data_IF_391218598111
#
_entry.id   IF_391218598111
#
_cell.length_a   1.000
_cell.length_b   1.000
_cell.length_c   1.000
_cell.angle_alpha   90.00
_cell.angle_beta   90.00
_cell.angle_gamma   90.00
#
_symmetry.space_group_name_H-M   'P 1'
#
loop_
_entity.id
_entity.type
_entity.pdbx_description
1 polymer ?
#
# COMPACT_ATOMS: atom_id res chain seq x y z
N UNK A 1 4.46 -26.14 12.97
CA UNK A 1 4.70 -24.96 12.38
C UNK A 1 5.47 -24.20 11.97
N UNK A 2 6.42 -24.64 11.27
CA UNK A 2 7.38 -22.95 11.30
C UNK A 2 6.50 -21.89 10.71
N UNK A 3 6.91 -20.75 11.19
CA UNK A 3 6.53 -19.56 10.83
C UNK A 3 7.50 -18.57 9.84
N UNK A 4 6.89 -19.01 8.74
CA UNK A 4 7.48 -18.99 7.50
C UNK A 4 7.39 -17.54 6.78
N UNK A 5 6.42 -16.51 7.21
CA UNK A 5 6.28 -15.61 6.92
C UNK A 5 6.08 -13.99 7.94
N UNK A 6 6.51 -12.89 8.18
CA UNK A 6 5.67 -12.13 9.21
C UNK A 6 5.26 -10.98 8.69
N UNK A 7 4.15 -10.96 9.05
CA UNK A 7 3.12 -9.76 8.23
C UNK A 7 3.29 -8.62 9.76
N UNK A 8 3.10 -7.35 9.27
CA UNK A 8 2.98 -6.38 10.02
C UNK A 8 1.85 -6.02 10.12
N UNK A 9 0.85 -5.62 11.01
CA UNK A 9 -0.40 -5.48 11.50
C UNK A 9 -0.28 -4.08 12.18
N UNK A 10 -0.83 -3.41 11.25
CA UNK A 10 -1.10 -1.55 11.44
C UNK A 10 -2.61 -1.20 11.96
N UNK A 11 -2.69 -0.65 12.88
CA UNK A 11 -3.99 0.20 13.34
C UNK A 11 -4.14 0.84 14.71
N UNK A 12 -4.85 1.42 15.08
CA UNK A 12 -5.04 2.20 16.01
C UNK A 12 -5.77 1.56 17.73
N UNK A 13 -4.89 0.58 18.10
CA UNK A 13 -4.82 -0.48 19.36
C UNK A 13 -5.68 0.27 20.61
N UNK A 14 -5.79 1.51 21.09
CA UNK A 14 -6.33 2.16 21.76
C UNK A 14 -7.86 2.12 21.31
N UNK A 15 -8.62 1.81 20.45
CA UNK A 15 -9.95 2.15 19.92
C UNK A 15 -10.57 0.47 19.00
N UNK A 16 -9.57 0.36 18.41
CA UNK A 16 -9.77 -1.57 17.72
C UNK A 16 -8.92 -2.46 18.23
N UNK A 17 -8.99 -2.28 19.68
CA UNK A 17 -7.79 -3.97 20.24
C UNK A 17 -8.71 -5.04 20.18
N UNK A 18 -9.77 -5.23 19.73
CA UNK A 18 -10.39 -6.29 19.72
C UNK A 18 -10.29 -7.14 18.51
N UNK A 19 -10.36 -6.19 17.04
CA UNK A 19 -10.29 -6.28 16.00
C UNK A 19 -8.88 -6.70 15.09
N UNK A 20 -7.63 -5.46 16.08
CA UNK A 20 -6.86 -6.09 15.59
C UNK A 20 -6.20 -7.16 16.27
N UNK A 21 -6.54 -7.92 17.55
CA UNK A 21 -6.20 -9.51 18.04
C UNK A 21 -6.53 -10.04 17.26
N UNK A 22 -8.33 -10.38 16.81
CA UNK A 22 -8.41 -10.99 15.81
C UNK A 22 -7.83 -11.35 14.92
N UNK A 23 -7.21 -10.23 14.31
CA UNK A 23 -7.09 -10.24 12.74
C UNK A 23 -5.35 -10.72 13.00
N UNK A 24 -4.36 -10.44 14.19
CA UNK A 24 -2.61 -11.71 14.97
C UNK A 24 -3.71 -12.91 14.68
N UNK A 25 -4.63 -13.01 15.77
CA UNK A 25 -4.85 -14.56 16.04
C UNK A 25 -5.11 -15.26 14.35
N UNK A 26 -5.63 -14.33 13.30
CA UNK A 26 -6.01 -15.23 12.20
C UNK A 26 -4.75 -15.57 11.27
N UNK A 27 -3.84 -14.04 11.19
CA UNK A 27 -2.32 -14.70 10.58
C UNK A 27 -2.08 -15.78 11.25
N UNK A 28 -1.72 -15.47 12.62
CA UNK A 28 -0.77 -17.02 13.13
C UNK A 28 -1.52 -18.44 13.01
N UNK A 29 -3.28 -18.52 13.09
CA UNK A 29 -3.54 -19.86 12.86
C UNK A 29 -3.32 -19.81 11.55
N UNK A 30 -3.18 -19.45 10.73
CA UNK A 30 -2.29 -19.96 9.04
C UNK A 30 -0.65 -20.23 9.04
N UNK A 31 0.01 -20.18 10.43
CA UNK A 31 0.96 -20.25 10.44
C UNK A 31 2.16 -19.05 9.73
N UNK A 32 1.54 -17.61 10.11
CA UNK A 32 2.55 -17.06 9.82
C UNK A 32 2.74 -16.04 11.16
N UNK A 33 4.07 -15.08 11.44
CA UNK A 33 3.64 -14.54 12.43
C UNK A 33 3.33 -12.88 12.24
N UNK A 34 3.02 -11.83 13.24
CA UNK A 34 1.83 -11.29 13.27
C UNK A 34 3.33 -9.71 14.00
N UNK A 35 3.69 -8.95 13.47
CA UNK A 35 4.03 -7.94 14.30
C UNK A 35 3.18 -6.58 14.53
N UNK A 36 2.77 -6.37 15.56
CA UNK A 36 1.70 -5.19 15.92
C UNK A 36 2.41 -3.68 16.08
N UNK A 37 1.86 -2.56 14.95
CA UNK A 37 2.23 -1.84 15.45
C UNK A 37 0.97 -0.60 15.47
N UNK A 38 1.50 -0.04 16.78
CA UNK A 38 -0.05 0.97 16.92
C UNK A 38 0.31 2.18 16.55
N UNK A 39 -0.62 2.85 15.57
CA UNK A 39 -0.60 3.95 15.56
C UNK A 39 -1.68 4.86 16.08
N UNK A 40 -2.21 4.62 17.81
CA UNK A 40 -2.69 5.77 18.23
C UNK A 40 -2.29 6.58 18.48
N UNK A 41 -3.13 7.14 19.23
CA UNK A 41 -2.57 9.30 19.31
C UNK A 41 -3.00 9.16 21.17
N UNK A 42 -4.02 8.72 21.28
CA UNK A 42 -4.86 9.59 22.46
C UNK A 42 -4.34 8.10 23.84
N UNK A 43 -5.54 7.11 23.54
CA UNK A 43 -4.95 5.94 24.59
C UNK A 43 -3.91 4.88 24.58
N UNK A 44 -4.35 3.73 24.97
CA UNK A 44 -2.85 2.80 25.03
C UNK A 44 -3.89 1.65 24.69
N UNK A 45 -3.03 0.88 24.12
CA UNK A 45 -3.09 -0.53 23.78
C UNK A 45 -3.42 -1.25 24.97
N UNK A 46 -4.82 -1.86 24.75
CA UNK A 46 -5.02 -2.99 26.06
C UNK A 46 -4.52 -4.13 25.90
N UNK A 47 -3.41 -4.23 24.95
CA UNK A 47 -2.57 -5.34 24.78
C UNK A 47 -1.58 -5.36 24.09
N UNK A 48 -0.14 -6.07 24.82
CA UNK A 48 0.70 -6.06 23.84
C UNK A 48 1.08 -5.86 22.65
N UNK A 49 1.78 -4.77 21.90
CA UNK A 49 2.37 -4.69 21.06
C UNK A 49 3.66 -4.80 20.56
N UNK A 50 4.53 -5.13 19.54
CA UNK A 50 5.64 -5.20 19.46
C UNK A 50 5.91 -3.40 19.11
N UNK A 51 5.52 -2.65 18.53
CA UNK A 51 5.97 -1.58 18.32
C UNK A 51 4.50 -0.25 18.72
N UNK A 52 5.24 0.14 19.57
CA UNK A 52 3.88 1.12 20.14
C UNK A 52 4.22 2.65 19.49
N UNK A 53 3.00 3.59 20.02
CA UNK A 53 2.77 4.68 19.24
C UNK A 53 3.73 5.44 20.10
N UNK A 54 4.76 5.56 20.99
CA UNK A 54 5.94 6.30 21.16
C UNK A 54 7.17 5.95 19.91
N UNK A 55 7.29 4.85 20.19
CA UNK A 55 8.27 4.20 18.64
C UNK A 55 7.86 4.98 17.45
N UNK A 56 6.20 4.87 17.01
CA UNK A 56 6.20 5.77 15.71
C UNK A 56 6.15 7.31 15.84
N UNK A 57 5.79 7.61 16.65
CA UNK A 57 5.98 9.39 16.93
C UNK A 57 7.28 9.61 16.50
N UNK A 58 8.54 9.35 17.68
CA UNK A 58 9.69 8.96 17.41
C UNK A 58 10.43 8.53 16.25
N UNK A 59 9.98 7.94 15.52
CA UNK A 59 10.11 7.62 14.34
C UNK A 59 10.18 8.71 13.20
N UNK A 60 9.18 9.45 13.51
CA UNK A 60 8.87 10.79 12.68
C UNK A 60 9.10 11.97 13.37
N UNK A 61 10.84 11.88 14.10
CA UNK A 61 11.04 12.68 14.79
C UNK A 61 10.52 13.90 15.43
N UNK A 62 9.34 13.41 16.15
CA UNK A 62 8.17 13.60 17.39
C UNK A 62 8.55 12.84 18.42
N UNK A 63 6.92 12.96 19.27
CA UNK A 63 6.46 12.60 20.25
C UNK A 63 5.13 11.90 19.94
N UNK A 64 4.44 11.18 20.74
CA UNK A 64 3.63 10.93 21.11
C UNK A 64 2.04 12.19 22.12
N UNK A 65 3.22 12.91 22.62
CA UNK A 65 3.10 14.09 23.56
C UNK A 65 2.87 15.33 22.04
N UNK A 66 3.59 15.48 21.59
CA UNK A 66 3.33 16.68 20.31
C UNK A 66 1.99 16.09 19.51
N UNK A 67 1.77 15.34 19.10
CA UNK A 67 0.85 14.49 18.19
C UNK A 67 -0.37 14.83 18.89
N UNK A 68 -0.62 14.44 20.36
CA UNK A 68 -1.29 14.95 21.16
C UNK A 68 -1.86 15.95 21.62
N UNK A 69 -1.09 17.43 21.39
CA UNK A 69 -1.34 18.55 22.09
C UNK A 69 -1.46 19.48 20.43
N UNK A 70 -1.27 18.76 19.60
CA UNK A 70 -1.97 19.62 18.16
C UNK A 70 -3.12 19.96 18.16
N UNK A 71 -4.13 19.18 18.36
CA UNK A 71 -5.32 19.95 18.53
C UNK A 71 -5.96 19.89 17.10
N UNK A 72 -5.67 18.81 16.33
CA UNK A 72 -6.32 18.76 15.01
C UNK A 72 -6.01 17.24 15.11
N UNK A 73 -7.13 16.38 14.59
CA UNK A 73 -7.18 14.98 14.64
C UNK A 73 -6.25 14.86 13.54
N UNK A 74 -6.07 15.64 12.17
CA UNK A 74 -5.48 15.43 10.77
C UNK A 74 -3.99 15.57 11.11
N UNK A 75 -3.73 16.76 11.80
CA UNK A 75 -2.02 16.92 12.17
C UNK A 75 -1.36 15.97 12.93
N UNK A 76 -2.17 15.31 13.96
CA UNK A 76 -1.42 14.23 15.21
C UNK A 76 -1.70 12.79 14.05
N UNK A 77 -2.49 12.32 13.53
CA UNK A 77 -2.45 11.39 12.46
C UNK A 77 -1.19 11.31 11.36
N UNK A 78 -1.19 12.80 10.86
CA UNK A 78 0.57 12.91 9.93
C UNK A 78 1.34 12.71 10.62
N UNK A 79 1.90 13.12 12.06
CA UNK A 79 2.77 13.07 12.23
C UNK A 79 3.25 10.74 12.51
N UNK A 80 2.00 10.42 13.17
CA UNK A 80 1.89 9.03 13.05
C UNK A 80 2.22 7.99 11.68
N UNK A 81 1.40 8.96 10.31
CA UNK A 81 1.60 8.08 9.53
C UNK A 81 3.13 8.43 8.85
N UNK A 82 4.15 9.64 9.01
CA UNK A 82 5.18 9.74 8.78
C UNK A 82 5.90 8.63 9.62
N UNK A 83 5.77 8.51 10.43
CA UNK A 83 6.63 7.17 11.81
C UNK A 83 5.98 5.75 11.11
N UNK A 84 4.83 5.77 10.92
CA UNK A 84 4.39 4.21 10.53
C UNK A 84 5.34 3.89 9.07
N UNK A 85 5.23 4.89 8.30
CA UNK A 85 5.64 4.50 7.03
C UNK A 85 7.25 4.42 7.37
N UNK A 86 7.93 5.18 7.95
CA UNK A 86 9.09 4.63 8.12
C UNK A 86 9.79 3.85 8.38
N UNK A 87 9.02 3.32 9.91
CA UNK A 87 9.75 1.98 10.40
C UNK A 87 8.80 0.70 9.58
N UNK A 88 7.69 1.17 8.44
CA UNK A 88 7.26 0.23 7.55
C UNK A 88 8.58 -0.27 6.61
N UNK A 89 8.89 0.90 6.13
CA UNK A 89 9.96 0.63 5.00
C UNK A 89 11.24 -0.28 6.01
N UNK A 90 11.67 0.39 6.93
CA UNK A 90 12.88 -0.01 7.99
C UNK A 90 12.63 -1.46 8.09
N UNK A 91 11.69 -2.06 8.75
CA UNK A 91 11.15 -3.36 8.79
C UNK A 91 10.98 -4.13 7.51
N UNK A 92 10.71 -3.81 6.23
CA UNK A 92 10.61 -4.78 5.56
C UNK A 92 12.47 -4.38 4.33
N UNK A 93 13.20 -3.52 4.89
CA UNK A 93 14.53 -3.41 4.73
C UNK A 93 15.74 -4.42 5.31
N UNK A 94 15.32 -4.54 6.63
CA UNK A 94 15.67 -5.43 7.55
C UNK A 94 15.35 -7.06 7.70
N UNK A 95 14.11 -7.52 6.42
CA UNK A 95 13.58 -8.78 5.83
C UNK A 95 12.51 -9.01 7.48
N UNK A 96 12.66 -8.45 7.99
CA UNK A 96 11.81 -8.43 9.01
C UNK A 96 10.27 -8.47 8.94
N UNK A 97 9.61 -8.30 7.60
CA UNK A 97 8.33 -8.33 7.13
C UNK A 97 8.65 -8.74 5.97
N UNK A 98 7.32 -9.75 5.30
CA UNK A 98 7.05 -10.20 4.44
C UNK A 98 5.86 -9.23 3.34
N UNK A 99 4.78 -8.50 4.09
CA UNK A 99 4.02 -7.53 3.96
C UNK A 99 3.33 -7.19 4.80
N UNK A 100 2.34 -6.77 4.47
CA UNK A 100 1.61 -5.49 5.60
C UNK A 100 -0.11 -6.01 5.58
N UNK A 101 -0.52 -5.42 6.47
CA UNK A 101 -2.13 -5.25 6.47
C UNK A 101 -2.56 -4.16 7.86
N UNK A 102 -3.23 -3.18 7.21
CA UNK A 102 -3.54 -2.46 8.20
C UNK A 102 -5.15 -2.16 7.78
N UNK A 103 -6.13 -2.14 9.22
CA UNK A 103 -7.57 -1.44 9.42
C UNK A 103 -7.41 -0.09 9.89
N UNK A 104 -8.71 0.26 9.25
CA UNK A 104 -9.14 1.77 9.28
C UNK A 104 -10.31 2.29 8.78
N UNK A 105 -10.40 3.59 9.47
CA UNK A 105 -11.85 4.60 9.19
C UNK A 105 -11.37 5.55 8.04
N UNK A 106 -11.53 7.00 7.73
CA UNK A 106 -10.84 7.26 7.23
C UNK A 106 -9.56 7.80 7.04
N UNK A 107 -8.95 8.20 8.54
CA UNK A 107 -7.91 8.63 8.67
C UNK A 107 -6.83 7.83 8.51
N UNK A 108 -7.19 6.42 9.37
CA UNK A 108 -6.37 5.32 9.07
C UNK A 108 -5.99 4.54 7.67
N UNK A 109 -7.26 5.06 6.44
CA UNK A 109 -7.08 4.63 5.63
C UNK A 109 -5.70 5.52 5.49
N UNK A 110 -6.08 6.71 5.34
CA UNK A 110 -4.86 7.62 4.78
C UNK A 110 -3.79 7.35 5.52
N UNK A 111 -3.20 6.99 6.68
CA UNK A 111 -1.78 6.68 6.90
C UNK A 111 -1.63 5.43 6.52
N UNK A 112 -2.82 4.29 6.33
CA UNK A 112 -2.39 2.92 5.47
C UNK A 112 -1.46 3.10 4.14
N UNK A 113 -2.26 4.32 3.71
CA UNK A 113 -1.98 4.61 2.48
C UNK A 113 -0.22 5.02 2.37
N UNK A 114 0.08 5.87 2.97
CA UNK A 114 1.76 6.18 3.28
C UNK A 114 2.39 4.76 3.43
N UNK A 115 1.83 4.25 4.32
CA UNK A 115 2.64 2.68 4.58
C UNK A 115 2.77 1.86 3.79
N UNK A 116 1.89 1.75 2.80
CA UNK A 116 1.58 0.76 1.90
C UNK A 116 2.77 1.39 0.25
N UNK A 117 2.95 2.77 0.24
CA UNK A 117 3.76 3.33 -0.37
C UNK A 117 4.90 3.22 -0.41
N UNK A 118 5.53 2.90 1.02
CA UNK A 118 6.77 3.17 1.10
C UNK A 118 7.36 1.51 0.75
N UNK A 119 6.72 0.48 0.53
CA UNK A 119 6.77 -0.74 0.42
C UNK A 119 6.82 -0.85 -1.15
N UNK A 120 7.88 -1.59 -1.71
CA UNK A 120 8.22 -1.62 -2.77
C UNK A 120 7.15 -2.52 -3.37
N UNK A 121 7.17 -2.58 -5.03
CA UNK A 121 6.15 -3.31 -5.84
C UNK A 121 6.19 -4.62 -5.71
N UNK A 122 5.56 -5.62 -5.42
CA UNK A 122 5.69 -6.74 -5.02
C UNK A 122 5.05 -7.49 -3.57
N UNK A 123 5.64 -6.28 -3.01
CA UNK A 123 5.36 -6.92 -1.15
C UNK A 123 4.23 -6.50 -1.13
N UNK A 124 3.47 -7.68 -0.58
CA UNK A 124 1.72 -7.60 -0.31
C UNK A 124 1.32 -6.91 0.54
N UNK A 125 0.45 -5.93 0.22
CA UNK A 125 0.06 -4.38 1.01
C UNK A 125 -1.65 -4.86 0.76
N UNK A 126 -1.79 -5.17 2.33
CA UNK A 126 -3.56 -5.71 2.28
C UNK A 126 -4.15 -3.79 3.11
N UNK A 127 -5.35 -3.35 2.60
CA UNK A 127 -6.21 -2.72 3.40
C UNK A 127 -7.60 -3.00 3.81
N UNK A 128 -7.93 -2.77 4.60
CA UNK A 128 -9.05 -2.99 5.20
C UNK A 128 -10.05 -1.85 5.68
N UNK A 129 -10.40 -1.10 4.51
CA UNK A 129 -10.89 0.02 4.64
C UNK A 129 -12.69 0.49 4.86
N UNK A 130 -12.99 1.38 5.69
CA UNK A 130 -14.98 1.72 5.78
C UNK A 130 -14.90 2.14 4.36
N UNK A 131 -13.84 3.17 3.75
CA UNK A 131 -13.85 3.88 2.84
C UNK A 131 -13.10 3.33 1.56
N UNK A 132 -12.91 1.95 1.48
CA UNK A 132 -12.18 1.22 0.38
C UNK A 132 -12.53 1.79 -1.15
N UNK A 133 -12.44 2.25 -2.37
CA UNK A 133 -12.53 2.11 -3.10
C UNK A 133 -13.04 3.56 -3.32
N UNK A 134 -13.52 3.94 -2.31
CA UNK A 134 -14.17 5.22 -2.41
C UNK A 134 -13.68 6.51 -3.35
N UNK A 135 -14.22 7.44 -3.60
CA UNK A 135 -13.85 8.64 -4.51
C UNK A 135 -12.95 9.54 -3.44
N UNK A 136 -13.35 9.54 -2.16
CA UNK A 136 -12.01 9.75 -0.97
C UNK A 136 -10.88 10.05 -1.46
N UNK A 137 -10.51 8.56 -1.62
CA UNK A 137 -9.02 8.40 -1.85
C UNK A 137 -8.58 8.51 -3.31
N UNK A 138 -7.78 9.57 -2.70
CA UNK A 138 -7.26 10.31 -4.13
C UNK A 138 -6.44 9.32 -4.78
N UNK A 139 -6.64 9.24 -6.01
CA UNK A 139 -5.60 8.34 -7.08
C UNK A 139 -4.60 8.48 -7.03
N UNK A 140 -3.64 8.98 -6.85
CA UNK A 140 -2.15 9.47 -6.56
C UNK A 140 -1.21 8.44 -5.35
N UNK A 141 -2.69 8.03 -4.08
CA UNK A 141 -2.49 8.06 -3.04
C UNK A 141 -1.63 6.13 -3.02
N UNK A 142 -2.70 5.69 -4.40
CA UNK A 142 -2.49 4.50 -4.18
C UNK A 142 -1.00 3.55 -4.91
N UNK A 143 -0.96 3.04 -4.26
CA UNK A 143 0.60 1.98 -4.71
C UNK A 143 0.06 0.95 -5.94
N UNK A 144 1.31 0.61 -6.25
CA UNK A 144 0.74 0.34 -7.91
C UNK A 144 0.03 -1.20 -7.86
N UNK A 145 0.48 -2.09 -6.73
CA UNK A 145 -0.55 -3.23 -6.42
C UNK A 145 -0.83 -3.40 -4.53
N UNK A 146 -1.39 -2.28 -4.49
CA UNK A 146 -2.21 -2.47 -2.97
C UNK A 146 -3.66 -3.14 -3.42
N UNK A 147 -3.65 -3.67 -2.09
CA UNK A 147 -4.84 -4.61 -2.15
C UNK A 147 -6.10 -4.03 -1.24
N UNK A 148 -7.65 -3.94 -1.26
CA UNK A 148 -8.76 -2.76 -0.68
C UNK A 148 -9.33 -3.96 -0.37
N UNK A 149 -10.27 -4.10 0.92
CA UNK A 149 -11.27 -4.97 1.16
C UNK A 149 -11.97 -3.59 1.76
N UNK A 150 -13.40 -3.31 1.48
CA UNK A 150 -14.47 -2.69 1.86
C UNK A 150 -14.77 -3.56 3.42
N UNK A 151 -14.45 -3.07 4.25
CA UNK A 151 -14.89 -2.77 5.70
C UNK A 151 -16.42 -3.03 6.16
N UNK A 152 -17.04 -3.47 5.66
CA UNK A 152 -18.97 -3.23 5.33
C UNK A 152 -19.01 -3.94 6.84
N UNK A 153 -19.63 -2.92 7.60
CA UNK A 153 -19.53 -2.50 8.87
C UNK A 153 -18.84 -3.17 10.49
N UNK A 154 -17.53 -2.68 9.84
CA UNK A 154 -16.26 -2.78 10.44
C UNK A 154 -15.91 -1.53 11.51
N UNK A 155 -17.13 -0.47 11.93
CA UNK A 155 -16.94 0.84 12.29
C UNK A 155 -16.79 0.57 14.13
N UNK A 156 -17.17 0.47 14.52
CA UNK A 156 -16.84 -0.16 15.75
C UNK A 156 -17.51 -1.85 16.21
N UNK A 157 -16.71 -2.67 17.15
CA UNK A 157 -16.62 -3.98 17.33
C UNK A 157 -16.62 -5.03 16.32
N UNK A 158 -16.56 -6.24 17.42
CA UNK A 158 -16.22 -7.39 16.89
C UNK A 158 -17.13 -8.35 16.41
N UNK A 159 -18.39 -7.94 15.53
CA UNK A 159 -19.34 -8.65 14.65
C UNK A 159 -19.04 -9.85 13.93
N UNK A 160 -19.98 -10.54 13.20
CA UNK A 160 -19.69 -11.95 11.99
C UNK A 160 -19.12 -10.94 11.03
N UNK A 161 -19.97 -10.03 10.73
CA UNK A 161 -19.25 -9.18 9.32
C UNK A 161 -18.08 -8.31 9.60
N UNK A 162 -17.51 -8.06 10.23
CA UNK A 162 -16.10 -7.81 10.37
C UNK A 162 -15.11 -8.80 10.78
N UNK A 163 -15.35 -9.94 11.40
CA UNK A 163 -14.86 -11.06 10.95
C UNK A 163 -14.37 -11.82 9.98
N UNK A 164 -15.48 -11.68 9.29
CA UNK A 164 -15.62 -12.35 7.70
C UNK A 164 -14.64 -11.19 7.32
N UNK A 165 -14.57 -9.92 6.81
CA UNK A 165 -13.85 -9.25 6.82
C UNK A 165 -12.57 -9.48 7.24
N UNK A 166 -12.21 -9.54 7.99
CA UNK A 166 -10.86 -9.47 8.50
C UNK A 166 -9.73 -10.83 8.45
N UNK A 167 -10.81 -12.10 8.42
CA UNK A 167 -10.00 -13.20 8.11
C UNK A 167 -9.78 -13.55 6.49
N UNK A 168 -10.92 -12.52 6.15
CA UNK A 168 -9.98 -12.36 4.71
C UNK A 168 -8.81 -11.77 4.39
N UNK A 169 -8.87 -10.56 4.97
CA UNK A 169 -7.89 -10.08 4.74
C UNK A 169 -6.45 -10.67 5.29
N UNK A 170 -7.02 -11.66 6.27
CA UNK A 170 -5.49 -12.06 7.10
C UNK A 170 -5.11 -13.13 5.75
N UNK A 171 -6.06 -13.88 5.24
CA UNK A 171 -5.63 -15.00 4.69
C UNK A 171 -4.96 -14.41 2.91
N UNK A 172 -5.44 -13.29 2.54
CA UNK A 172 -4.81 -12.34 1.29
C UNK A 172 -3.41 -12.59 1.65
N UNK A 173 -2.93 -11.58 2.80
CA UNK A 173 -1.61 -10.76 3.25
C UNK A 173 -0.89 -12.65 3.28
N UNK A 174 -0.95 -13.24 4.02
CA UNK A 174 -0.45 -14.89 4.26
C UNK A 174 -0.05 -15.44 3.13
N UNK A 175 -1.44 -15.85 2.53
CA UNK A 175 -1.17 -16.28 1.19
C UNK A 175 -0.51 -15.41 -0.29
N UNK A 176 -0.27 -14.10 0.20
CA UNK A 176 -0.14 -13.53 -0.83
C UNK A 176 1.90 -13.11 -0.56
N UNK A 177 1.93 -13.04 0.75
CA UNK A 177 3.61 -13.69 1.03
C UNK A 177 4.25 -14.28 0.69
N UNK A 178 3.35 -15.87 1.19
CA UNK A 178 3.92 -17.07 0.26
C UNK A 178 3.92 -17.11 -1.14
N UNK A 179 3.10 -16.65 -1.82
CA UNK A 179 2.79 -16.93 -3.38
C UNK A 179 3.49 -15.58 -3.98
N UNK A 180 4.00 -14.21 -3.71
CA UNK A 180 4.38 -13.32 -4.10
C UNK A 180 5.86 -13.54 -4.95
N UNK A 181 6.50 -13.77 -6.16
CA UNK A 181 7.68 -13.72 -7.11
C UNK A 181 7.74 -12.13 -7.14
N UNK A 182 9.16 -11.67 -6.15
CA UNK A 182 9.47 -10.45 -6.71
C UNK A 182 9.50 -10.07 -8.39
N UNK A 183 9.57 -9.02 -9.28
CA UNK A 183 10.05 -9.02 -10.37
C UNK A 183 11.94 -9.39 -10.46
N UNK A 184 11.18 -10.29 -11.70
CA UNK A 184 12.71 -10.33 -12.12
C UNK A 184 13.95 -9.38 -12.41
N UNK A 185 14.61 -9.70 -12.34
CA UNK A 185 16.23 -8.49 -12.60
C UNK A 185 17.01 -9.36 -14.07
N UNK A 186 16.63 -10.59 -14.50
CA UNK A 186 17.04 -11.37 -15.25
C UNK A 186 17.56 -10.17 -16.51
N UNK A 187 16.59 -9.66 -17.01
CA UNK A 187 16.19 -8.30 -18.08
C UNK A 187 16.02 -7.35 -17.98
N UNK A 188 16.60 -6.40 -18.84
CA UNK A 188 16.34 -4.95 -18.64
C UNK A 188 14.76 -5.01 -19.16
N UNK A 189 14.35 -4.23 -18.44
CA UNK A 189 12.59 -3.67 -18.68
C UNK A 189 12.44 -2.60 -19.00
N UNK A 190 11.60 -2.61 -20.03
CA UNK A 190 11.53 -1.19 -21.06
C UNK A 190 10.38 -1.01 -20.35
N UNK A 191 9.78 0.40 -19.73
CA UNK A 191 8.20 0.73 -19.87
C UNK A 191 7.71 1.43 -21.34
N UNK A 192 6.75 1.09 -21.17
CA UNK A 192 5.94 1.57 -22.24
C UNK A 192 4.37 2.10 -21.49
N UNK A 193 3.97 3.71 -22.07
CA UNK A 193 2.42 3.65 -22.31
C UNK A 193 1.89 3.53 -23.58
N UNK A 194 0.45 2.78 -22.96
CA UNK A 194 -0.40 2.77 -24.01
C UNK A 194 -1.94 2.94 -24.13
N UNK A 195 -3.45 3.30 -25.02
CA UNK A 195 -4.45 3.49 -24.38
C UNK A 195 -5.22 1.67 -24.92
N UNK A 196 -4.24 0.42 -25.23
CA UNK A 196 -4.72 -0.70 -25.29
C UNK A 196 -5.15 -0.15 -26.85
N UNK A 197 -5.22 -2.00 -27.45
CA UNK A 197 -4.71 -2.60 -28.84
C UNK A 197 -5.93 -2.01 -29.97
N UNK A 198 -7.39 -1.55 -29.19
CA UNK A 198 -7.95 -1.00 -29.96
C UNK A 198 -7.96 0.56 -30.61
N UNK A 199 -7.18 0.77 -30.04
CA UNK A 199 -6.74 2.52 -30.11
C UNK A 199 -5.30 2.90 -30.80
N UNK A 200 -4.09 2.04 -29.46
CA UNK A 200 -2.73 2.33 -30.48
C UNK A 200 -2.77 0.73 -30.48
N UNK A 201 -1.39 0.19 -31.70
CA UNK A 201 -0.62 -0.20 -32.57
C UNK A 201 0.25 -0.96 -31.67
N UNK A 202 1.35 0.03 -31.37
CA UNK A 202 2.68 -0.11 -31.60
C UNK A 202 3.33 -1.05 -30.69
N UNK A 203 2.70 -0.94 -29.57
CA UNK A 203 3.38 -2.26 -28.78
C UNK A 203 3.38 -3.61 -29.55
N UNK A 204 2.16 -3.71 -30.36
CA UNK A 204 1.88 -5.27 -30.79
C UNK A 204 3.11 -5.10 -31.94
N UNK A 205 3.81 -4.62 -32.57
CA UNK A 205 4.98 -3.98 -33.19
C UNK A 205 6.58 -4.20 -32.56
N UNK A 206 6.72 -3.84 -31.45
CA UNK A 206 7.06 -3.01 -30.75
C UNK A 206 7.95 -4.33 -29.65
N UNK A 207 7.14 -4.78 -29.00
CA UNK A 207 7.13 -5.92 -27.88
C UNK A 207 7.64 -6.98 -28.88
N UNK A 208 7.37 -8.06 -29.46
CA UNK A 208 8.24 -8.89 -30.10
C UNK A 208 10.15 -8.60 -30.48
N UNK A 209 10.10 -7.52 -31.16
CA UNK A 209 11.20 -6.80 -31.50
C UNK A 209 12.20 -6.33 -30.35
N UNK A 210 11.65 -5.83 -29.61
CA UNK A 210 12.46 -5.64 -28.36
C UNK A 210 12.77 -7.01 -27.35
N UNK A 211 11.78 -7.75 -27.16
CA UNK A 211 12.15 -9.03 -27.01
C UNK A 211 13.27 -10.03 -26.95
N UNK A 212 12.96 -9.96 -28.20
CA UNK A 212 13.95 -10.42 -29.39
C UNK A 212 15.76 -10.22 -28.98
N UNK A 213 15.83 -8.79 -28.53
CA UNK A 213 16.66 -7.88 -28.64
C UNK A 213 17.14 -8.24 -27.06
N UNK A 214 16.80 -9.22 -25.96
CA UNK A 214 16.61 -9.39 -24.70
C UNK A 214 16.24 -8.46 -23.63
N UNK A 215 15.63 -7.40 -23.98
CA UNK A 215 14.88 -6.52 -23.45
C UNK A 215 13.43 -7.13 -22.72
N UNK A 216 12.75 -6.97 -21.37
CA UNK A 216 11.25 -7.64 -20.98
C UNK A 216 10.27 -6.07 -21.53
N UNK A 217 9.44 -6.21 -21.59
CA UNK A 217 8.90 -5.10 -21.98
C UNK A 217 7.36 -4.96 -21.21
N UNK A 218 7.29 -3.99 -19.75
CA UNK A 218 5.74 -3.59 -19.49
C UNK A 218 5.27 -2.59 -19.81
N UNK A 219 3.71 -3.23 -20.56
CA UNK A 219 3.20 -1.72 -21.11
C UNK A 219 1.75 -1.04 -20.00
N UNK A 220 1.90 0.08 -19.86
CA UNK A 220 0.93 0.71 -18.90
C UNK A 220 -0.40 1.36 -19.40
N UNK A 221 -1.38 1.01 -18.79
CA UNK A 221 -2.32 1.65 -19.51
C UNK A 221 -2.56 3.42 -19.27
N UNK A 222 -2.43 4.45 -20.10
CA UNK A 222 -2.58 5.50 -19.85
C UNK A 222 -3.63 6.21 -19.64
N UNK A 223 -4.62 5.62 -18.19
CA UNK A 223 -5.65 6.28 -17.86
C UNK A 223 -5.20 6.30 -16.64
N UNK A 224 -4.59 8.02 -16.06
CA UNK A 224 -4.38 8.47 -14.97
C UNK A 224 -3.53 7.27 -14.42
N UNK A 225 -4.06 6.06 -13.41
CA UNK A 225 -3.44 5.12 -12.58
C UNK A 225 -2.29 4.70 -13.11
N UNK A 226 -2.29 3.94 -14.50
CA UNK A 226 -1.74 3.58 -14.91
C UNK A 226 -0.20 4.10 -15.57
N UNK A 227 -0.22 5.84 -15.63
CA UNK A 227 0.65 6.79 -15.86
C UNK A 227 1.37 7.35 -14.48
N UNK A 228 0.62 6.64 -13.17
CA UNK A 228 1.19 7.22 -12.10
C UNK A 228 2.21 6.45 -11.94
N UNK A 229 2.06 5.01 -11.77
CA UNK A 229 2.45 3.53 -11.76
C UNK A 229 3.66 3.35 -12.59
N UNK A 230 3.46 3.69 -13.56
CA UNK A 230 4.80 4.60 -14.55
C UNK A 230 5.57 5.48 -14.29
N UNK A 231 5.23 6.49 -14.08
CA UNK A 231 6.56 6.94 -13.53
C UNK A 231 7.02 6.33 -11.58
N UNK A 232 6.42 6.34 -10.83
CA UNK A 232 6.79 5.46 -9.92
C UNK A 232 8.16 4.81 -9.82
N UNK A 233 7.60 3.72 -10.58
CA UNK A 233 8.81 2.87 -11.17
C UNK A 233 9.89 3.26 -12.15
N UNK A 234 9.38 4.45 -12.77
CA UNK A 234 10.55 5.08 -13.19
C UNK A 234 11.48 5.54 -12.80
N UNK A 235 10.69 6.38 -11.49
CA UNK A 235 11.65 7.29 -10.85
C UNK A 235 12.33 6.26 -9.44
N UNK A 236 12.02 5.07 -9.49
CA UNK A 236 12.99 4.09 -8.86
C UNK A 236 13.97 3.73 -9.63
N UNK A 237 14.11 4.13 -10.67
CA UNK A 237 14.83 3.64 -11.75
C UNK A 237 14.50 1.66 -12.51
N UNK A 238 13.44 1.58 -11.82
CA UNK A 238 12.71 0.57 -12.48
C UNK A 238 12.51 0.00 -13.91
N UNK A 239 13.27 0.67 -14.94
CA UNK A 239 12.99 0.75 -16.27
C UNK A 239 14.51 1.13 -17.05
N UNK A 240 14.96 0.30 -17.96
CA UNK A 240 16.42 1.10 -18.63
C UNK A 240 16.13 1.75 -19.60
N UNK A 241 14.77 1.64 -20.17
CA UNK A 241 14.36 2.85 -21.22
C UNK A 241 12.78 2.98 -20.56
N UNK A 242 12.57 3.86 -21.50
CA UNK A 242 11.13 4.80 -20.78
C UNK A 242 10.56 4.88 -22.28
N UNK A 243 9.22 4.78 -23.17
CA UNK A 243 8.91 4.47 -24.20
C UNK A 243 7.51 5.08 -23.77
N UNK A 244 7.36 6.44 -23.54
CA UNK A 244 5.99 7.46 -23.24
C UNK A 244 5.18 7.76 -24.60
N UNK A 245 4.91 7.15 -25.07
CA UNK A 245 4.28 7.05 -26.56
C UNK A 245 2.85 7.19 -26.34
N UNK A 246 1.62 7.33 -24.86
CA UNK A 246 0.55 7.95 -24.67
C UNK A 246 0.25 8.47 -23.32
N UNK A 247 0.39 10.12 -23.70
CA UNK A 247 0.37 11.64 -23.68
C UNK A 247 -1.30 11.58 -23.12
N UNK A 248 -2.08 11.20 -23.35
CA UNK A 248 -3.53 11.20 -23.33
C UNK A 248 -3.76 11.80 -21.66
N UNK A 249 -3.07 11.78 -20.85
CA UNK A 249 -3.31 12.17 -19.23
C UNK A 249 -2.31 13.37 -18.71
N UNK A 250 -1.95 13.71 -19.99
CA UNK A 250 -1.16 15.54 -19.98
C UNK A 250 -2.46 16.31 -20.28
N UNK A 251 -3.21 15.38 -21.53
CA UNK A 251 -4.38 16.53 -22.09
C UNK A 251 -5.87 16.36 -21.06
N UNK A 252 -5.70 15.59 -20.81
CA UNK A 252 -6.87 14.65 -19.30
C UNK A 252 -6.65 15.83 -18.21
N UNK A 253 -5.47 16.31 -17.73
CA UNK A 253 -4.87 16.83 -16.64
C UNK A 253 -5.94 18.71 -17.27
N UNK A 254 -4.90 18.77 -18.35
CA UNK A 254 -5.45 20.07 -18.69
C UNK A 254 -6.86 20.38 -19.00
N UNK A 255 -7.80 19.32 -19.26
CA UNK A 255 -9.03 19.71 -19.57
C UNK A 255 -10.19 19.44 -18.02
N UNK A 256 -9.25 19.33 -17.09
CA UNK A 256 -9.76 18.91 -16.17
C UNK A 256 -10.71 17.58 -15.43
N UNK A 257 -10.05 16.83 -16.24
CA UNK A 257 -10.45 15.20 -16.28
C UNK A 257 -9.91 14.86 -14.93
N UNK A 258 -11.05 13.54 -14.22
CA UNK A 258 -10.09 12.96 -13.36
C UNK A 258 -9.28 12.07 -13.97
N UNK A 259 -9.32 11.27 -14.83
CA UNK A 259 -8.48 10.56 -15.86
C UNK A 259 -7.49 10.90 -15.90
N UNK A 260 -6.43 11.58 -14.82
CA UNK A 260 -5.12 12.15 -14.87
C UNK A 260 -4.06 11.69 -14.25
N UNK A 261 -2.89 12.07 -14.78
CA UNK A 261 -1.64 11.50 -13.90
C UNK A 261 -0.98 12.48 -13.03
N UNK A 262 -1.67 13.37 -12.66
CA UNK A 262 -0.89 14.37 -11.46
C UNK A 262 -0.27 15.38 -12.38
N UNK A 263 0.04 16.29 -11.47
CA UNK A 263 0.37 17.69 -12.38
C UNK A 263 2.25 17.40 -12.42
N UNK A 264 2.28 16.36 -12.08
CA UNK A 264 3.85 16.05 -12.00
C UNK A 264 3.94 15.10 -13.02
N UNK A 265 3.31 15.07 -14.00
CA UNK A 265 3.53 13.84 -15.49
C UNK A 265 4.57 14.14 -16.28
N UNK A 266 5.66 14.07 -16.96
CA UNK A 266 6.97 13.85 -17.39
C UNK A 266 8.04 14.38 -16.21
#
# INVERSE_FOLDING_TARGET
MTDDVTILVIGTFDTKSDELSYLRERIESQGGRAICMDVSVLGDAAIPVEIDKHAVAAAADSSIEAAAAAGDENIAMQIMARGAAVLSATLHSEGRIAGMVAIGGTMGTDLALDCARVLPTGVPKVIVSTVAFSPLIPADRLAADVQMILWAGGLYGLNSLCRSALSQAAGSVVGAARAASPPSSDRPIIGMTSLGSSCLSYMKLLKPELESRGFEVAVFHATGMGGMAFEAIAAEGGFAAVMDFALSEVGNLYAGSVVNSGESRL
#
